data_IF_115498780123
#
_entry.id   IF_115498780123
#
_cell.length_a   1.000
_cell.length_b   1.000
_cell.length_c   1.000
_cell.angle_alpha   90.00
_cell.angle_beta   90.00
_cell.angle_gamma   90.00
#
_symmetry.space_group_name_H-M   'P 1'
#
loop_
_entity.id
_entity.type
_entity.pdbx_description
1 polymer ?
#
# COMPACT_ATOMS: atom_id res chain seq x y z
N UNK A 1 11.82 -6.91 6.55
CA UNK A 1 11.85 -5.44 5.60
C UNK A 1 11.66 -5.49 4.51
N UNK A 2 11.16 -4.71 3.45
CA UNK A 2 11.02 -4.60 1.94
C UNK A 2 11.17 -3.53 1.57
N UNK A 3 11.18 -3.60 0.18
CA UNK A 3 11.70 -2.38 -0.58
C UNK A 3 12.78 -1.87 -0.45
N UNK A 4 13.43 -0.29 0.19
CA UNK A 4 14.41 0.10 -0.37
C UNK A 4 14.90 0.45 -1.91
N UNK A 5 16.26 0.82 -1.99
CA UNK A 5 17.10 1.13 -2.99
C UNK A 5 17.76 -0.16 -3.68
N UNK A 6 18.10 -1.15 -2.45
CA UNK A 6 17.74 -2.50 -3.00
C UNK A 6 16.68 -3.49 -3.23
N UNK A 7 15.53 -3.03 -3.77
CA UNK A 7 14.41 -3.62 -4.27
C UNK A 7 14.00 -4.87 -3.26
N UNK A 8 14.09 -4.71 -2.33
CA UNK A 8 13.94 -6.09 -1.33
C UNK A 8 12.86 -6.94 -1.33
N UNK A 9 12.39 -8.02 -1.62
CA UNK A 9 10.96 -8.11 -1.94
C UNK A 9 10.42 -9.20 -0.85
N UNK A 10 9.50 -9.42 -0.80
CA UNK A 10 8.91 -10.18 -0.09
C UNK A 10 9.35 -11.89 0.35
N UNK A 11 9.12 -12.77 1.08
CA UNK A 11 9.56 -13.98 0.61
C UNK A 11 8.21 -14.59 0.47
N UNK A 12 7.27 -14.21 1.26
CA UNK A 12 6.11 -14.63 0.51
C UNK A 12 5.41 -14.11 -0.46
N UNK A 13 4.47 -14.83 -1.28
CA UNK A 13 3.67 -14.50 -2.81
C UNK A 13 2.34 -14.06 -1.76
N UNK A 14 2.05 -13.78 -0.35
CA UNK A 14 0.35 -13.80 -0.34
C UNK A 14 0.86 -12.32 0.48
N UNK A 15 2.07 -11.68 0.83
CA UNK A 15 2.53 -10.85 1.41
C UNK A 15 2.52 -9.26 0.36
N UNK A 16 2.72 -8.27 1.03
CA UNK A 16 3.03 -6.96 0.21
C UNK A 16 4.17 -6.48 0.98
N UNK A 17 4.73 -5.08 0.80
CA UNK A 17 5.74 -4.63 1.07
C UNK A 17 5.07 -3.33 1.50
N UNK A 18 4.30 -3.33 2.68
CA UNK A 18 3.68 -2.17 3.66
C UNK A 18 4.32 -1.24 3.85
N UNK A 19 4.00 0.23 3.25
CA UNK A 19 4.66 1.35 3.62
C UNK A 19 4.16 2.14 4.28
N UNK A 20 4.81 3.75 5.27
CA UNK A 20 3.95 4.34 5.87
C UNK A 20 3.36 4.83 4.32
N UNK A 21 1.84 5.19 4.80
CA UNK A 21 1.40 6.43 3.90
C UNK A 21 2.09 7.42 3.67
N UNK A 22 1.67 7.88 1.84
CA UNK A 22 2.52 8.47 1.27
C UNK A 22 4.17 8.76 1.07
N UNK A 23 4.53 7.38 1.69
CA UNK A 23 6.23 7.09 1.57
C UNK A 23 6.02 7.00 -0.38
N UNK A 24 5.32 6.08 -1.28
CA UNK A 24 6.05 6.28 -2.43
C UNK A 24 5.48 8.16 -3.19
N UNK A 25 5.71 9.40 -2.54
CA UNK A 25 5.79 9.95 -3.06
C UNK A 25 6.32 11.04 -2.32
N UNK A 26 6.39 11.19 -1.39
CA UNK A 26 7.09 12.17 -0.34
C UNK A 26 8.47 11.01 0.19
N UNK A 27 8.88 10.17 -0.46
CA UNK A 27 10.29 8.98 -0.22
C UNK A 27 11.17 8.78 -1.34
N UNK A 28 12.10 9.23 -1.71
CA UNK A 28 12.65 8.73 -3.01
C UNK A 28 13.07 7.27 -2.34
N UNK A 29 13.15 6.75 -1.53
CA UNK A 29 13.67 5.59 -0.89
C UNK A 29 12.74 4.23 -0.06
N UNK A 30 11.51 4.27 -0.64
CA UNK A 30 10.67 4.03 0.42
C UNK A 30 10.74 2.29 1.33
N UNK A 31 11.02 2.04 1.93
CA UNK A 31 10.88 0.88 3.22
C UNK A 31 9.99 0.38 3.30
N UNK A 32 9.82 -0.85 3.92
CA UNK A 32 8.45 -1.21 4.63
C UNK A 32 8.84 -2.52 5.58
N UNK A 33 7.72 -2.95 5.95
CA UNK A 33 7.14 -4.51 6.28
C UNK A 33 6.65 -5.51 5.03
N UNK A 34 7.27 -6.57 5.33
CA UNK A 34 6.31 -7.85 4.61
C UNK A 34 5.22 -7.58 5.59
N UNK A 35 3.86 -7.93 4.69
CA UNK A 35 2.60 -7.77 5.87
C UNK A 35 1.35 -8.48 5.05
N UNK A 36 1.05 -9.50 5.37
CA UNK A 36 0.12 -10.23 4.44
C UNK A 36 -0.79 -9.46 3.91
N UNK A 37 -1.46 -9.49 2.79
CA UNK A 37 -2.35 -8.83 1.84
C UNK A 37 -3.93 -9.28 3.02
N UNK A 38 -4.32 -8.35 2.84
CA UNK A 38 -5.67 -8.45 3.67
C UNK A 38 -6.96 -9.63 3.18
N UNK A 39 -7.49 -10.53 2.54
CA UNK A 39 -8.57 -11.15 2.31
C UNK A 39 -9.60 -10.66 2.34
N UNK A 40 -10.03 -10.29 3.67
CA UNK A 40 -11.46 -9.37 4.05
C UNK A 40 -10.94 -8.68 4.34
N UNK A 41 -11.92 -7.00 4.21
CA UNK A 41 -12.11 -6.03 4.11
C UNK A 41 -13.41 -5.19 4.98
N UNK A 42 -13.40 -4.44 5.60
CA UNK A 42 -14.94 -3.69 6.11
C UNK A 42 -15.41 -3.07 4.39
N UNK A 43 -16.98 -2.45 4.55
CA UNK A 43 -17.47 -2.02 3.50
C UNK A 43 -17.54 -0.36 3.82
N UNK A 44 -16.75 0.07 4.96
CA UNK A 44 -16.29 1.61 5.31
C UNK A 44 -15.95 1.98 4.00
N UNK A 45 -16.46 3.35 3.89
CA UNK A 45 -16.06 3.94 2.88
C UNK A 45 -15.52 5.26 2.94
N UNK A 46 -13.71 5.16 3.17
CA UNK A 46 -13.04 6.03 3.72
C UNK A 46 -11.95 6.08 2.61
N UNK A 47 -12.15 6.92 1.05
CA UNK A 47 -11.47 6.88 0.18
C UNK A 47 -10.06 6.92 0.43
N UNK A 48 -9.19 6.38 -0.60
CA UNK A 48 -7.68 6.57 -0.58
C UNK A 48 -7.07 6.48 -1.96
N UNK A 49 -6.23 7.51 -2.34
CA UNK A 49 -5.39 7.51 -3.82
C UNK A 49 -4.08 6.47 -3.26
N UNK A 50 -4.71 5.13 -4.15
CA UNK A 50 -3.04 4.36 -4.34
C UNK A 50 -1.69 4.89 -5.20
N UNK A 51 -0.74 4.08 -4.75
CA UNK A 51 0.51 4.54 -5.16
C UNK A 51 0.22 4.14 -6.78
N UNK A 52 -0.42 3.64 -7.34
CA UNK A 52 -1.03 3.05 -8.56
C UNK A 52 -1.72 4.09 -9.51
N UNK A 53 -2.28 5.10 -8.69
CA UNK A 53 -3.43 6.38 -9.03
C UNK A 53 -4.80 5.79 -9.27
N UNK A 54 -4.86 4.45 -8.36
CA UNK A 54 -6.44 4.00 -8.46
C UNK A 54 -6.64 4.40 -6.93
N UNK A 55 -8.27 5.43 -7.13
CA UNK A 55 -8.95 5.12 -5.75
C UNK A 55 -9.08 3.84 -5.43
N UNK A 56 -9.10 3.76 -3.87
CA UNK A 56 -9.52 3.09 -3.61
C UNK A 56 -10.60 3.04 -2.25
N UNK A 57 -11.50 2.36 -2.28
CA UNK A 57 -12.91 2.32 -1.25
C UNK A 57 -12.15 2.65 0.07
N UNK A 58 -11.05 2.24 0.12
CA UNK A 58 -10.66 2.29 1.95
C UNK A 58 -9.22 1.28 2.21
N UNK A 59 -8.14 1.91 2.85
CA UNK A 59 -6.84 1.18 3.28
C UNK A 59 -6.85 0.16 3.02
N UNK A 60 -7.92 -0.69 3.48
CA UNK A 60 -7.62 -2.43 3.72
C UNK A 60 -7.77 -2.57 2.41
N UNK A 61 -9.10 -2.35 1.38
CA UNK A 61 -9.05 -2.54 0.05
C UNK A 61 -8.00 -1.98 -0.92
N UNK A 62 -7.33 -1.18 -0.89
CA UNK A 62 -5.88 -0.79 -1.35
C UNK A 62 -4.66 -1.83 -0.99
N UNK A 63 -4.77 -2.67 0.47
CA UNK A 63 -3.90 -3.12 0.91
C UNK A 63 -4.28 -4.53 0.19
N UNK A 64 -5.67 -4.97 0.27
CA UNK A 64 -5.94 -6.38 -0.82
C UNK A 64 -5.15 -6.67 -2.07
N UNK A 65 -4.87 -5.83 -2.85
CA UNK A 65 -4.50 -5.57 -4.15
C UNK A 65 -2.55 -5.56 -3.70
N UNK A 66 -2.28 -4.99 -2.79
CA UNK A 66 -0.85 -5.17 -2.33
C UNK A 66 -0.57 -3.56 -2.73
N UNK A 67 -1.54 -2.76 -2.92
CA UNK A 67 -0.78 -1.16 -3.18
C UNK A 67 -1.26 -0.86 -2.27
N UNK A 68 -0.04 -0.10 -2.00
CA UNK A 68 -0.05 1.42 -0.76
C UNK A 68 -0.20 2.60 -1.12
N UNK A 69 -0.76 3.09 0.20
CA UNK A 69 -1.54 4.60 0.47
C UNK A 69 -0.42 5.82 -0.09
N UNK A 70 -1.19 6.43 -1.32
CA UNK A 70 -0.25 7.97 -1.84
C UNK A 70 -0.92 8.89 -0.79
N UNK A 71 -2.09 9.15 -1.47
CA UNK A 71 -2.99 10.29 0.32
C UNK A 71 -4.35 9.46 0.62
N UNK A 72 -4.72 10.22 1.67
CA UNK A 72 -5.80 10.23 2.02
C UNK A 72 -6.66 10.77 1.28
N UNK A 73 -8.17 10.68 0.62
CA UNK A 73 -9.11 11.09 -0.04
C UNK A 73 -8.98 10.08 -1.90
N UNK A 74 -9.89 10.71 -2.57
CA UNK A 74 -9.88 9.78 -3.78
C UNK A 74 -8.27 10.56 -4.45
N UNK A 75 -8.22 10.41 -5.86
CA UNK A 75 -7.31 10.39 -6.44
C UNK A 75 -7.64 12.19 -7.43
N UNK A 76 -6.83 13.07 -7.66
CA UNK A 76 -7.50 14.18 -8.31
C UNK A 76 -6.83 14.04 -9.69
#
# INVERSE_FOLDING_TARGET
MCGGVAGVLCLNAADYCAMEAGACVDTADPSGICAGKPEICTMDYNPVCGCDGKTYSNACAAAAEGVNVATPGECA
#
